data_IF_979776451250
#
_entry.id   IF_979776451250
#
_cell.length_a   1.000
_cell.length_b   1.000
_cell.length_c   1.000
_cell.angle_alpha   90.00
_cell.angle_beta   90.00
_cell.angle_gamma   90.00
#
_symmetry.space_group_name_H-M   'P 1'
#
loop_
_entity.id
_entity.type
_entity.pdbx_description
1 polymer ?
#
# COMPACT_ATOMS: atom_id res chain seq x y z
N UNK A 1 -8.01 17.19 8.34
CA UNK A 1 -8.86 16.23 8.12
C UNK A 1 -8.81 14.71 9.16
N UNK A 2 -9.95 14.56 9.46
CA UNK A 2 -9.61 12.79 10.67
C UNK A 2 -10.07 12.10 9.61
N UNK A 3 -9.13 10.97 11.09
CA UNK A 3 -9.24 9.42 10.06
C UNK A 3 -10.61 9.11 9.33
N UNK A 4 -11.81 9.45 10.00
CA UNK A 4 -13.03 8.76 9.50
C UNK A 4 -13.47 9.71 7.91
N UNK A 5 -12.67 10.51 7.82
CA UNK A 5 -13.10 11.85 6.52
C UNK A 5 -12.51 10.98 5.70
N UNK A 6 -10.83 10.81 5.83
CA UNK A 6 -10.01 9.92 4.95
C UNK A 6 -10.14 8.66 4.34
N UNK A 7 -10.89 7.87 5.62
CA UNK A 7 -11.22 6.24 5.18
C UNK A 7 -12.32 6.29 4.55
N UNK A 8 -13.44 7.11 4.30
CA UNK A 8 -14.68 7.34 3.52
C UNK A 8 -14.04 8.01 2.06
N UNK A 9 -13.16 8.75 2.13
CA UNK A 9 -12.55 9.13 1.06
C UNK A 9 -12.07 8.17 0.33
N UNK A 10 -11.09 8.10 0.87
CA UNK A 10 -10.06 6.66 -0.22
C UNK A 10 -11.14 5.49 -0.35
N UNK A 11 -12.39 4.80 -0.10
CA UNK A 11 -12.91 3.96 -0.33
C UNK A 11 -13.92 4.56 -1.33
N UNK A 12 -14.20 5.46 -1.55
CA UNK A 12 -15.27 5.84 -2.26
C UNK A 12 -14.78 6.33 -3.29
N UNK A 13 -13.00 6.50 -3.43
CA UNK A 13 -12.51 6.97 -5.01
C UNK A 13 -12.49 5.33 -5.77
N UNK A 14 -12.82 5.98 -6.78
CA UNK A 14 -12.59 4.86 -8.03
C UNK A 14 -11.11 5.00 -8.65
N UNK A 15 -10.67 6.31 -8.55
CA UNK A 15 -9.37 6.39 -9.79
C UNK A 15 -8.03 6.65 -8.94
N UNK A 16 -8.31 6.85 -7.85
CA UNK A 16 -7.69 7.64 -6.88
C UNK A 16 -7.13 6.85 -5.17
N UNK A 17 -5.85 6.79 -4.73
CA UNK A 17 -5.83 6.22 -3.52
C UNK A 17 -5.47 7.23 -2.96
N UNK A 18 -5.23 7.14 -1.51
CA UNK A 18 -4.41 8.24 -0.69
C UNK A 18 -3.81 7.56 0.59
N UNK A 19 -2.90 7.76 0.96
CA UNK A 19 -2.23 7.54 2.00
C UNK A 19 -2.59 8.71 3.40
N UNK A 20 -2.67 8.43 4.22
CA UNK A 20 -2.72 9.56 5.56
C UNK A 20 -1.80 9.74 6.66
N UNK A 21 -1.08 10.86 7.01
CA UNK A 21 -0.18 11.11 7.61
C UNK A 21 -0.38 12.08 8.44
N UNK A 22 -0.57 11.35 9.72
CA UNK A 22 -0.96 12.60 10.98
C UNK A 22 -1.42 13.67 10.56
N UNK A 23 -2.39 13.60 9.79
CA UNK A 23 -3.55 14.43 9.65
C UNK A 23 -3.52 14.97 8.36
N UNK A 24 -2.32 14.74 7.49
CA UNK A 24 -2.60 15.15 6.43
C UNK A 24 -2.51 14.09 4.68
N UNK A 25 -3.46 14.27 3.95
CA UNK A 25 -3.50 13.49 2.93
C UNK A 25 -2.16 13.71 1.89
N UNK A 26 -2.27 12.47 0.62
CA UNK A 26 -0.98 12.57 0.06
C UNK A 26 -2.08 11.36 -0.83
N UNK A 27 -2.43 12.14 -1.95
CA UNK A 27 -2.93 10.86 -3.24
C UNK A 27 -1.93 10.90 -4.12
N UNK A 28 -1.92 9.34 -4.21
CA UNK A 28 -0.98 8.59 -4.72
C UNK A 28 -0.64 8.75 -6.47
N UNK A 29 0.54 8.82 -6.83
CA UNK A 29 0.44 9.23 -8.69
C UNK A 29 -0.23 8.94 -9.87
N UNK A 30 -0.59 7.28 -8.86
CA UNK A 30 -0.71 5.78 -9.77
C UNK A 30 0.64 5.10 -10.20
N UNK A 31 0.51 4.43 -11.18
CA UNK A 31 1.62 3.68 -11.53
C UNK A 31 1.88 3.62 -13.17
N UNK A 32 3.62 3.80 -13.34
CA UNK A 32 3.95 3.62 -14.70
C UNK A 32 4.07 1.66 -14.81
N UNK A 33 4.46 1.06 -16.24
CA UNK A 33 4.58 -0.14 -16.70
C UNK A 33 6.10 -0.14 -16.15
N UNK A 34 6.54 0.65 -15.73
CA UNK A 34 8.19 0.49 -14.99
C UNK A 34 8.41 0.13 -13.57
N UNK A 35 7.19 1.18 -13.18
CA UNK A 35 7.42 0.63 -11.32
C UNK A 35 6.57 -0.71 -11.33
N UNK A 36 5.41 -1.13 -11.84
CA UNK A 36 4.92 -2.24 -12.12
C UNK A 36 5.59 -3.47 -12.62
N UNK A 37 6.69 -3.42 -13.01
CA UNK A 37 7.57 -4.46 -13.51
C UNK A 37 8.88 -4.39 -12.01
N UNK A 38 9.15 -3.43 -11.50
CA UNK A 38 9.92 -3.42 -10.49
C UNK A 38 8.87 -4.25 -9.34
N UNK A 39 7.89 -3.87 -8.79
CA UNK A 39 6.93 -4.29 -7.87
C UNK A 39 6.73 -5.96 -8.22
N UNK A 40 6.34 -6.13 -9.69
CA UNK A 40 5.85 -7.70 -10.07
C UNK A 40 7.84 -8.63 -9.66
N UNK A 41 8.85 -7.85 -9.57
CA UNK A 41 10.13 -8.36 -9.29
C UNK A 41 10.36 -8.71 -8.49
N UNK A 42 10.51 -7.72 -7.14
CA UNK A 42 10.20 -7.72 -6.24
C UNK A 42 9.54 -8.69 -5.15
N UNK A 43 8.37 -8.74 -5.54
CA UNK A 43 7.33 -9.96 -5.12
C UNK A 43 7.63 -11.25 -5.51
N UNK A 44 7.96 -11.61 -6.56
CA UNK A 44 8.86 -13.06 -6.95
C UNK A 44 9.81 -13.23 -6.00
N UNK A 45 10.87 -12.32 -5.83
CA UNK A 45 12.08 -12.27 -5.06
C UNK A 45 11.77 -12.58 -3.58
N UNK A 46 11.13 -12.10 -3.03
CA UNK A 46 10.71 -11.88 -1.44
C UNK A 46 10.11 -13.34 -1.56
N UNK A 47 8.74 -13.73 -1.81
CA UNK A 47 7.92 -15.11 -2.61
C UNK A 47 8.28 -16.19 -2.44
N UNK A 48 9.42 -16.19 -3.36
CA UNK A 48 10.86 -17.27 -3.65
C UNK A 48 11.66 -17.45 -2.03
N UNK A 49 12.33 -15.95 -1.72
CA UNK A 49 13.34 -16.57 -0.74
C UNK A 49 12.29 -16.73 0.71
N UNK A 50 10.90 -16.51 1.28
CA UNK A 50 10.26 -16.37 2.05
C UNK A 50 9.33 -17.86 1.67
N UNK A 51 9.35 -18.48 1.45
CA UNK A 51 8.13 -19.71 0.83
C UNK A 51 8.32 -20.77 2.02
N UNK A 52 9.16 -21.18 2.87
CA UNK A 52 9.34 -22.21 3.78
C UNK A 52 9.37 -21.33 5.41
N UNK A 53 8.94 -20.16 5.29
CA UNK A 53 8.58 -19.25 6.69
C UNK A 53 7.11 -19.09 6.56
N UNK A 54 6.58 -18.27 7.56
CA UNK A 54 5.60 -17.92 7.77
C UNK A 54 5.32 -16.91 7.68
N UNK A 55 5.99 -15.81 6.66
CA UNK A 55 5.85 -14.50 6.18
C UNK A 55 5.08 -14.83 4.73
N UNK A 56 4.03 -13.59 4.46
CA UNK A 56 3.40 -13.49 3.65
C UNK A 56 3.64 -12.37 2.67
N UNK A 57 4.04 -12.51 1.11
CA UNK A 57 4.10 -10.81 0.61
C UNK A 57 3.17 -10.88 -0.12
N UNK A 58 2.93 -9.41 0.09
CA UNK A 58 1.65 -8.88 -0.33
C UNK A 58 1.93 -7.56 -1.19
N UNK A 59 0.98 -6.69 -2.98
CA UNK A 59 1.29 -5.69 -3.43
C UNK A 59 0.81 -5.19 -3.13
N UNK A 60 0.76 -4.18 -3.43
CA UNK A 60 0.19 -2.12 -3.30
C UNK A 60 -1.34 -2.75 -3.25
N UNK A 61 -2.27 -3.51 -3.49
CA UNK A 61 -3.10 -3.47 -3.07
C UNK A 61 -3.83 -3.85 -1.38
N UNK A 62 -3.08 -3.88 -0.59
CA UNK A 62 -3.13 -3.59 0.99
C UNK A 62 -3.12 -2.29 1.66
N UNK A 63 -3.94 -2.35 2.04
CA UNK A 63 -4.24 -0.95 3.03
C UNK A 63 -3.70 -0.77 4.40
N UNK A 64 -2.70 -0.78 4.30
CA UNK A 64 -2.15 -0.60 6.03
C UNK A 64 -1.83 0.31 7.02
N UNK A 65 -2.61 -0.13 8.10
CA UNK A 65 -2.69 0.35 9.18
C UNK A 65 -1.11 0.69 10.23
N UNK A 66 -0.48 1.69 10.05
CA UNK A 66 1.05 2.02 10.67
C UNK A 66 0.70 2.00 12.00
N UNK A 67 -0.60 3.19 12.51
CA UNK A 67 -0.69 3.90 13.54
C UNK A 67 -1.97 3.96 13.70
N UNK A 68 -2.48 4.48 14.26
CA UNK A 68 -3.67 5.35 14.51
C UNK A 68 -4.22 6.71 13.93
N UNK A 69 -2.99 7.23 13.27
CA UNK A 69 -3.07 8.47 12.45
C UNK A 69 -2.20 8.34 11.31
N UNK A 70 -1.63 7.04 11.02
CA UNK A 70 -0.91 6.62 9.55
C UNK A 70 -1.24 5.68 9.04
N UNK A 71 -1.89 5.86 7.57
CA UNK A 71 -2.09 4.94 6.83
C UNK A 71 -1.70 4.51 5.33
N UNK A 72 -1.23 3.38 4.40
CA UNK A 72 -0.33 4.00 3.20
C UNK A 72 -0.94 2.57 2.56
N UNK A 73 -0.31 3.03 0.98
CA UNK A 73 -0.44 1.75 0.23
C UNK A 73 0.93 1.72 -0.69
N UNK A 74 1.81 1.03 0.73
CA UNK A 74 3.31 0.45 -0.20
C UNK A 74 3.34 -0.23 -1.51
N UNK A 75 4.33 -0.48 -2.02
CA UNK A 75 4.66 -1.06 -2.97
C UNK A 75 4.45 -2.57 -2.60
N UNK A 76 5.30 -2.69 -2.05
CA UNK A 76 5.08 -4.09 -1.21
C UNK A 76 5.38 -4.48 0.29
N UNK A 77 4.35 -5.42 0.65
CA UNK A 77 4.59 -5.62 2.41
C UNK A 77 4.68 -7.20 2.47
N UNK A 78 5.78 -6.92 3.60
CA UNK A 78 5.56 -8.43 3.95
C UNK A 78 5.92 -8.41 5.37
N UNK A 79 4.67 -9.98 5.89
CA UNK A 79 3.91 -9.88 7.30
C UNK A 79 4.32 -11.10 7.87
#
# INVERSE_FOLDING_TARGET
MNVDDYLTLDRNSQEARYEYYDGELQMLAGGSNNHSLVIANLTTILNNSLNDSPCRVYNTDVHLRLSETRYVHPDVTVS
#
